data_IF_750479188408
#
_entry.id   IF_750479188408
#
_cell.length_a   1.000
_cell.length_b   1.000
_cell.length_c   1.000
_cell.angle_alpha   90.00
_cell.angle_beta   90.00
_cell.angle_gamma   90.00
#
_symmetry.space_group_name_H-M   'P 1'
#
loop_
_entity.id
_entity.type
_entity.pdbx_description
1 polymer ?
#
# COMPACT_ATOMS: atom_id res chain seq x y z
N UNK A 1 -7.17 -18.29 -58.93
CA UNK A 1 -7.04 -18.89 -57.48
C UNK A 1 -6.33 -19.55 -57.18
N UNK A 2 -5.61 -19.12 -55.91
CA UNK A 2 -4.49 -19.05 -54.51
C UNK A 2 -3.24 -18.00 -55.49
N UNK A 3 -3.36 -17.57 -54.49
CA UNK A 3 -1.88 -17.58 -53.82
C UNK A 3 -1.58 -16.07 -52.59
N UNK A 4 -1.78 -16.56 -51.82
CA UNK A 4 -2.12 -16.07 -50.12
C UNK A 4 -0.58 -16.83 -49.67
N UNK A 5 0.24 -16.05 -49.00
CA UNK A 5 1.08 -16.54 -48.69
C UNK A 5 2.19 -16.02 -47.91
N UNK A 6 2.21 -14.56 -46.64
CA UNK A 6 2.42 -15.31 -45.07
C UNK A 6 3.47 -14.68 -44.77
N UNK A 7 3.62 -13.32 -44.44
CA UNK A 7 4.53 -12.63 -43.43
C UNK A 7 3.92 -12.85 -42.19
N UNK A 8 4.36 -13.80 -41.86
CA UNK A 8 4.24 -14.01 -40.11
C UNK A 8 5.58 -13.48 -39.49
N UNK A 9 5.17 -12.47 -39.02
CA UNK A 9 6.14 -11.25 -38.37
C UNK A 9 6.47 -12.01 -37.03
N UNK A 10 7.86 -12.42 -36.78
CA UNK A 10 8.66 -12.82 -35.35
C UNK A 10 8.09 -12.03 -34.18
N UNK A 11 7.15 -11.90 -32.89
CA UNK A 11 7.11 -11.18 -32.29
C UNK A 11 6.74 -12.09 -30.69
N UNK A 12 7.87 -12.77 -30.84
CA UNK A 12 8.24 -13.69 -29.84
C UNK A 12 9.53 -13.51 -28.75
N UNK A 13 10.24 -12.61 -28.78
CA UNK A 13 11.78 -12.36 -28.53
C UNK A 13 11.92 -11.10 -27.31
N UNK A 14 10.53 -10.26 -27.02
CA UNK A 14 11.05 -9.09 -26.16
C UNK A 14 10.25 -9.16 -25.01
N UNK A 15 9.01 -10.21 -24.79
CA UNK A 15 8.15 -10.79 -23.82
C UNK A 15 8.79 -11.65 -22.53
N UNK A 16 9.66 -12.19 -22.68
CA UNK A 16 10.51 -13.15 -21.38
C UNK A 16 11.19 -12.03 -20.86
N UNK A 17 12.07 -11.06 -21.25
CA UNK A 17 12.81 -10.37 -20.30
C UNK A 17 12.10 -9.78 -19.34
N UNK A 18 11.08 -9.39 -19.18
CA UNK A 18 10.39 -8.09 -18.22
C UNK A 18 9.45 -9.33 -17.40
N UNK A 19 9.28 -9.99 -17.64
CA UNK A 19 8.24 -11.48 -16.59
C UNK A 19 9.08 -12.18 -16.11
N UNK A 20 9.99 -12.74 -16.49
CA UNK A 20 11.23 -13.23 -16.17
C UNK A 20 11.69 -12.78 -14.74
N UNK A 21 12.38 -11.38 -14.60
CA UNK A 21 12.91 -10.79 -14.19
C UNK A 21 12.14 -11.04 -12.80
N UNK A 22 10.63 -10.89 -12.90
CA UNK A 22 10.13 -10.75 -11.43
C UNK A 22 9.43 -12.36 -10.63
N UNK A 23 9.69 -13.61 -11.91
CA UNK A 23 9.30 -14.52 -11.38
C UNK A 23 10.48 -15.30 -10.61
N UNK A 24 11.85 -14.84 -10.63
CA UNK A 24 12.89 -15.81 -9.51
C UNK A 24 12.70 -15.44 -8.33
N UNK A 25 12.28 -16.34 -7.64
CA UNK A 25 12.16 -16.64 -6.08
C UNK A 25 13.35 -17.26 -5.54
N UNK A 26 14.23 -16.61 -4.93
CA UNK A 26 15.36 -16.50 -4.30
C UNK A 26 15.10 -17.99 -3.61
N UNK A 27 15.62 -18.45 -3.32
CA UNK A 27 15.57 -19.59 -2.20
C UNK A 27 16.06 -19.01 -1.03
N UNK A 28 15.53 -19.44 0.39
CA UNK A 28 16.06 -18.83 1.55
C UNK A 28 17.04 -19.64 1.81
N UNK A 29 18.52 -19.43 1.57
CA UNK A 29 19.50 -19.63 2.41
C UNK A 29 20.68 -18.33 1.98
N UNK A 30 21.22 -18.50 3.28
CA UNK A 30 22.57 -17.36 3.18
C UNK A 30 22.21 -16.31 3.16
N UNK A 31 21.81 -15.66 4.19
CA UNK A 31 22.85 -13.93 4.22
C UNK A 31 23.43 -13.89 6.14
N UNK A 32 24.49 -14.03 5.54
CA UNK A 32 25.29 -13.89 6.62
C UNK A 32 25.69 -12.07 7.00
N UNK A 33 25.54 -12.13 8.33
CA UNK A 33 25.55 -11.57 9.32
C UNK A 33 27.22 -10.47 8.42
N UNK A 34 27.37 -8.91 8.08
CA UNK A 34 28.55 -8.36 8.39
C UNK A 34 27.76 -6.74 8.80
N UNK A 35 27.79 -6.61 10.26
CA UNK A 35 27.18 -5.02 10.64
C UNK A 35 28.94 -4.61 10.36
N UNK A 36 29.05 -3.20 9.65
CA UNK A 36 30.13 -2.80 10.33
C UNK A 36 29.36 -1.18 10.26
N UNK A 37 29.53 -0.24 11.40
CA UNK A 37 29.27 0.77 12.08
C UNK A 37 30.83 1.88 11.51
N UNK A 38 30.16 2.69 10.63
CA UNK A 38 30.94 3.97 10.58
C UNK A 38 30.25 5.28 10.50
N UNK A 39 29.84 5.93 11.95
CA UNK A 39 29.00 6.66 11.88
C UNK A 39 30.04 8.26 11.58
N UNK A 40 29.07 8.76 10.61
CA UNK A 40 29.28 10.55 10.59
C UNK A 40 29.12 11.53 11.34
N UNK A 41 30.23 11.90 12.27
CA UNK A 41 29.74 12.68 13.25
C UNK A 41 29.16 14.39 13.05
N UNK A 42 28.00 14.20 13.63
CA UNK A 42 26.37 15.16 13.86
C UNK A 42 27.62 16.55 14.29
N UNK A 43 27.58 17.60 13.16
CA UNK A 43 28.21 18.94 14.29
C UNK A 43 27.06 19.69 14.63
N UNK A 44 26.95 19.71 15.65
CA UNK A 44 26.04 20.17 16.64
C UNK A 44 26.11 21.63 16.47
N UNK A 45 25.20 22.59 15.64
CA UNK A 45 25.13 23.82 15.42
C UNK A 45 23.97 24.21 16.62
N UNK A 46 25.04 24.97 17.59
CA UNK A 46 24.16 25.88 18.57
C UNK A 46 23.85 26.88 18.59
N UNK A 47 22.41 26.80 19.17
CA UNK A 47 21.60 28.48 19.00
C UNK A 47 22.95 29.58 19.33
N UNK A 48 22.51 31.13 18.65
CA UNK A 48 23.51 32.10 18.59
C UNK A 48 22.85 32.75 19.87
N UNK A 49 23.76 33.03 21.03
CA UNK A 49 23.30 34.02 21.81
C UNK A 49 23.99 35.15 21.69
N UNK A 50 23.16 36.45 21.79
CA UNK A 50 23.86 37.79 21.45
C UNK A 50 24.62 38.29 22.47
N UNK A 51 25.76 38.67 22.15
CA UNK A 51 27.12 39.30 22.23
C UNK A 51 26.43 40.64 23.14
N UNK A 52 25.80 40.90 24.55
CA UNK A 52 25.76 42.02 25.59
C UNK A 52 27.50 42.49 25.44
N UNK A 53 28.05 43.87 24.82
CA UNK A 53 28.90 44.20 25.07
C UNK A 53 28.54 45.35 26.19
N UNK A 54 30.18 45.13 27.40
CA UNK A 54 30.46 45.64 28.44
C UNK A 54 30.31 47.26 28.62
N UNK A 55 29.24 48.16 29.25
CA UNK A 55 29.48 49.35 29.41
C UNK A 55 30.21 49.30 30.53
N UNK A 56 30.99 50.52 30.39
CA UNK A 56 31.71 51.47 31.62
C UNK A 56 30.97 51.24 32.87
N UNK A 57 31.56 50.64 34.11
CA UNK A 57 32.61 51.37 35.29
C UNK A 57 31.87 52.41 35.84
N UNK A 58 30.90 52.64 36.76
CA UNK A 58 30.38 53.68 38.13
C UNK A 58 30.49 52.91 39.17
N UNK A 59 31.71 53.11 39.72
CA UNK A 59 32.09 53.08 41.50
C UNK A 59 31.41 53.63 42.10
N UNK A 60 30.33 52.30 42.59
CA UNK A 60 29.92 52.47 43.46
C UNK A 60 29.56 52.39 45.09
N UNK A 61 29.65 53.04 45.57
CA UNK A 61 30.50 52.97 47.67
C UNK A 61 29.67 52.19 47.90
N UNK A 62 28.20 51.93 47.92
CA UNK A 62 27.23 51.53 48.87
C UNK A 62 26.96 49.89 48.62
N UNK A 63 28.02 48.98 48.53
CA UNK A 63 28.43 47.61 48.73
C UNK A 63 27.59 46.63 49.86
N UNK A 64 26.22 47.14 50.48
CA UNK A 64 26.08 46.40 51.60
C UNK A 64 26.32 44.71 50.99
N UNK A 65 26.58 44.09 51.87
CA UNK A 65 26.99 42.21 51.76
C UNK A 65 25.48 42.14 52.00
N UNK A 66 24.54 41.83 50.93
CA UNK A 66 22.92 41.34 51.43
C UNK A 66 23.45 39.81 50.11
N UNK A 67 23.70 39.11 51.09
CA UNK A 67 24.14 37.56 50.74
C UNK A 67 22.72 37.17 49.63
N UNK A 68 23.54 36.50 48.74
CA UNK A 68 22.31 35.67 47.33
C UNK A 68 20.98 35.06 48.75
N UNK A 69 20.15 35.74 48.74
CA UNK A 69 19.04 34.98 49.27
C UNK A 69 18.43 34.51 47.35
N UNK A 70 19.07 33.42 47.24
CA UNK A 70 17.99 32.50 45.92
C UNK A 70 17.04 32.44 46.51
N UNK A 71 15.91 33.35 46.07
CA UNK A 71 14.63 32.79 46.12
C UNK A 71 14.27 31.23 45.97
N UNK A 72 13.83 30.76 47.12
CA UNK A 72 13.35 28.89 46.86
C UNK A 72 12.05 28.87 46.11
N UNK A 73 11.72 30.20 45.33
CA UNK A 73 10.47 29.46 44.55
C UNK A 73 10.92 29.15 43.19
N UNK A 74 12.19 29.89 43.07
CA UNK A 74 12.69 29.86 41.66
C UNK A 74 13.43 28.68 41.70
N UNK A 75 14.04 27.52 42.50
CA UNK A 75 14.63 26.57 43.15
C UNK A 75 13.74 25.39 42.89
N UNK A 76 12.71 26.04 43.22
CA UNK A 76 11.77 25.02 43.42
C UNK A 76 10.62 24.75 41.83
N UNK A 77 10.48 25.75 41.58
CA UNK A 77 10.21 25.68 40.18
C UNK A 77 11.23 25.03 38.89
N UNK A 78 12.46 25.36 39.29
CA UNK A 78 13.56 24.58 38.22
C UNK A 78 13.39 23.12 38.33
N UNK A 79 13.22 22.54 39.92
CA UNK A 79 13.15 21.28 39.64
C UNK A 79 11.65 20.45 39.59
N UNK A 80 10.95 21.05 39.66
CA UNK A 80 9.68 20.70 38.83
C UNK A 80 9.75 21.04 37.46
N UNK A 81 10.79 21.69 36.82
CA UNK A 81 10.41 21.47 35.61
C UNK A 81 11.30 20.48 34.80
N UNK A 82 12.43 20.44 35.45
CA UNK A 82 13.78 18.85 35.41
C UNK A 82 13.16 17.50 35.45
N UNK A 83 12.08 17.74 36.93
CA UNK A 83 11.06 16.69 36.84
C UNK A 83 10.12 16.31 36.01
N UNK A 84 9.63 17.34 35.44
CA UNK A 84 8.35 17.14 34.21
C UNK A 84 9.20 16.72 32.82
N UNK A 85 10.34 17.39 32.57
CA UNK A 85 11.34 17.15 31.88
C UNK A 85 11.68 15.82 31.28
N UNK A 86 12.00 15.07 33.00
CA UNK A 86 12.61 13.72 33.05
C UNK A 86 11.28 12.50 32.71
N UNK A 87 9.90 13.01 33.51
CA UNK A 87 8.81 12.73 33.34
C UNK A 87 8.48 11.74 31.67
N UNK A 88 8.36 13.68 31.00
CA UNK A 88 7.88 13.71 29.86
C UNK A 88 9.21 12.59 28.56
N UNK A 89 10.07 12.86 28.81
CA UNK A 89 11.50 11.94 28.35
C UNK A 89 10.82 10.61 28.33
N UNK A 90 10.61 10.29 29.44
CA UNK A 90 10.56 8.39 29.84
C UNK A 90 8.80 8.17 29.40
N UNK A 91 7.80 9.00 28.90
CA UNK A 91 7.04 8.69 28.52
C UNK A 91 6.81 8.57 27.11
N UNK A 92 7.90 9.56 26.52
CA UNK A 92 8.09 9.45 24.77
C UNK A 92 9.28 8.09 24.41
N UNK A 93 9.81 7.59 25.32
CA UNK A 93 10.51 6.64 25.68
C UNK A 93 9.72 5.57 25.70
N UNK A 94 9.70 5.23 26.40
CA UNK A 94 8.39 3.74 26.12
C UNK A 94 7.35 4.19 25.17
N UNK A 95 6.84 5.38 24.65
CA UNK A 95 5.87 4.96 23.86
C UNK A 95 6.60 4.93 22.14
N UNK A 96 8.08 5.29 22.06
CA UNK A 96 8.87 4.69 21.02
C UNK A 96 8.48 3.37 20.99
N UNK A 97 9.09 2.68 22.17
CA UNK A 97 9.38 0.99 21.95
C UNK A 97 8.18 0.90 21.88
N UNK A 98 6.82 0.99 22.22
CA UNK A 98 5.75 0.39 21.97
C UNK A 98 5.17 0.52 20.48
N UNK A 99 5.46 1.56 20.04
CA UNK A 99 5.19 1.92 18.47
C UNK A 99 6.31 0.79 17.51
N UNK A 100 7.35 0.52 18.02
CA UNK A 100 8.51 -0.43 17.32
C UNK A 100 7.92 -1.85 17.37
N UNK A 101 7.28 -2.08 18.45
CA UNK A 101 7.07 -3.54 19.10
C UNK A 101 5.40 -3.75 18.33
N UNK A 102 4.89 -2.44 17.74
CA UNK A 102 3.42 -2.95 17.45
C UNK A 102 3.62 -3.33 16.00
N UNK A 103 5.08 -2.18 15.26
CA UNK A 103 5.50 -2.16 13.93
C UNK A 103 5.95 -4.06 13.43
N UNK A 104 6.78 -3.88 14.14
CA UNK A 104 7.35 -5.51 13.97
C UNK A 104 6.11 -6.27 14.26
N UNK A 105 5.39 -6.03 15.51
CA UNK A 105 3.99 -7.45 15.05
C UNK A 105 3.08 -7.41 14.05
N UNK A 106 2.92 -5.76 13.76
CA UNK A 106 2.01 -5.52 12.24
C UNK A 106 2.92 -6.68 10.71
N UNK A 107 4.23 -6.40 10.96
CA UNK A 107 5.14 -7.06 9.81
C UNK A 107 4.87 -8.72 10.20
N UNK A 108 5.19 -9.11 11.14
CA UNK A 108 4.98 -10.39 11.39
C UNK A 108 3.71 -11.02 10.91
N UNK A 109 2.59 -10.29 11.43
CA UNK A 109 1.35 -10.72 11.02
C UNK A 109 1.04 -10.85 9.53
N UNK A 110 1.56 -9.72 8.97
CA UNK A 110 1.44 -9.75 7.13
C UNK A 110 2.12 -11.17 6.55
N UNK A 111 3.62 -11.67 6.98
CA UNK A 111 4.56 -12.36 6.52
C UNK A 111 3.35 -13.03 6.64
N UNK A 112 3.22 -13.82 8.22
CA UNK A 112 1.64 -15.13 8.88
C UNK A 112 0.73 -14.98 7.80
N UNK A 113 0.17 -13.86 7.28
CA UNK A 113 -1.45 -14.07 6.35
C UNK A 113 -0.88 -14.46 4.89
N UNK A 114 0.08 -13.43 4.69
CA UNK A 114 0.55 -14.42 3.35
C UNK A 114 1.00 -15.77 3.22
N UNK A 115 1.83 -16.28 3.90
CA UNK A 115 1.69 -17.09 4.12
C UNK A 115 1.00 -18.57 4.33
N UNK A 116 0.29 -17.88 5.10
CA UNK A 116 -1.53 -19.07 5.30
C UNK A 116 -2.29 -18.62 4.26
N UNK A 117 -2.33 -17.77 3.48
CA UNK A 117 -3.06 -17.31 2.23
C UNK A 117 -2.65 -18.40 0.91
N UNK A 118 -0.89 -18.53 0.88
CA UNK A 118 -0.44 -19.34 0.18
C UNK A 118 -0.64 -20.61 0.53
N UNK A 119 -0.52 -21.21 1.17
CA UNK A 119 -0.69 -22.69 1.87
C UNK A 119 -2.23 -23.24 1.27
N UNK A 120 -3.48 -21.97 2.20
CA UNK A 120 -4.85 -22.26 1.83
C UNK A 120 -4.41 -22.59 -0.04
N UNK A 121 -4.30 -21.27 -0.78
CA UNK A 121 -4.51 -21.71 -2.00
C UNK A 121 -3.95 -22.74 -2.94
N UNK A 122 -2.77 -23.65 -1.82
CA UNK A 122 -2.35 -25.06 -2.26
C UNK A 122 -3.23 -25.95 -2.26
N UNK A 123 -4.02 -26.19 -0.74
CA UNK A 123 -4.20 -27.30 -0.39
C UNK A 123 -6.05 -26.64 -1.05
N UNK A 124 -6.48 -26.06 -1.31
CA UNK A 124 -7.65 -26.01 -2.69
C UNK A 124 -7.92 -26.63 -3.67
N UNK A 125 -6.41 -26.19 -4.42
CA UNK A 125 -6.14 -26.55 -5.64
C UNK A 125 -5.70 -28.14 -5.84
N UNK A 126 -5.53 -29.03 -4.34
CA UNK A 126 -5.16 -29.99 -4.39
C UNK A 126 -6.48 -30.80 -4.27
N UNK A 127 -7.14 -30.09 -3.64
CA UNK A 127 -8.72 -30.71 -3.59
C UNK A 127 -9.55 -31.17 -4.82
N UNK A 128 -9.54 -29.42 -5.70
CA UNK A 128 -9.85 -29.58 -6.50
C UNK A 128 -9.20 -30.74 -8.21
N UNK A 129 -8.08 -30.69 -7.69
CA UNK A 129 -7.53 -31.94 -8.60
C UNK A 129 -8.20 -33.24 -8.09
N UNK A 130 -8.57 -33.58 -7.07
CA UNK A 130 -8.87 -34.91 -6.31
C UNK A 130 -10.67 -35.20 -6.83
N UNK A 131 -11.12 -34.46 -6.62
CA UNK A 131 -12.31 -34.28 -7.32
C UNK A 131 -12.56 -34.58 -9.28
N UNK A 132 -11.53 -34.21 -9.68
CA UNK A 132 -11.37 -34.17 -11.37
C UNK A 132 -10.74 -35.81 -11.19
N UNK A 133 -10.19 -36.00 -10.60
CA UNK A 133 -9.55 -38.01 -10.50
C UNK A 133 -10.97 -38.53 -9.94
N UNK A 134 -11.86 -37.93 -9.05
CA UNK A 134 -12.53 -39.00 -8.67
C UNK A 134 -14.18 -38.78 -9.36
N UNK A 135 -14.29 -37.81 -10.22
CA UNK A 135 -15.47 -37.87 -11.17
C UNK A 135 -15.01 -39.02 -12.79
N UNK A 136 -13.85 -38.80 -12.75
CA UNK A 136 -13.17 -39.27 -14.38
C UNK A 136 -13.12 -41.05 -14.06
N UNK A 137 -13.27 -41.44 -12.60
CA UNK A 137 -13.23 -42.70 -12.95
C UNK A 137 -14.38 -43.76 -12.96
N UNK A 138 -13.86 -44.90 -14.37
CA UNK A 138 -14.50 -45.68 -14.89
C UNK A 138 -15.40 -46.53 -13.38
N UNK A 139 -16.85 -46.84 -13.54
CA UNK A 139 -17.17 -47.85 -12.46
C UNK A 139 -17.15 -49.13 -12.30
N UNK A 140 -15.97 -49.79 -12.76
CA UNK A 140 -15.91 -51.30 -12.44
C UNK A 140 -15.91 -51.32 -10.81
N UNK A 141 -16.61 -52.42 -10.40
CA UNK A 141 -16.89 -52.97 -8.92
C UNK A 141 -15.87 -52.94 -7.96
N UNK A 142 -14.19 -52.93 -8.57
CA UNK A 142 -13.22 -53.83 -7.81
C UNK A 142 -12.55 -52.10 -7.08
N UNK A 143 -13.01 -51.07 -7.23
CA UNK A 143 -12.95 -50.10 -6.55
C UNK A 143 -13.60 -49.71 -4.86
N UNK A 144 -13.69 -50.75 -4.24
CA UNK A 144 -14.41 -50.53 -3.07
C UNK A 144 -13.70 -49.93 -1.74
N UNK A 145 -12.40 -50.23 -1.89
CA UNK A 145 -11.56 -50.37 -0.92
C UNK A 145 -10.47 -49.24 -0.73
N UNK A 146 -10.24 -49.25 -2.05
CA UNK A 146 -9.39 -47.83 -2.76
C UNK A 146 -9.99 -46.21 -2.38
N UNK A 147 -11.72 -46.92 -2.39
CA UNK A 147 -12.21 -45.13 -2.77
C UNK A 147 -12.53 -44.92 -0.87
N UNK A 148 -12.57 -45.91 -0.28
CA UNK A 148 -12.71 -45.58 1.23
C UNK A 148 -11.60 -44.78 1.67
N UNK A 149 -10.38 -45.26 1.53
CA UNK A 149 -9.01 -44.45 1.73
C UNK A 149 -8.40 -43.18 1.09
N UNK A 150 -9.02 -43.19 -0.11
CA UNK A 150 -9.49 -41.89 -0.62
C UNK A 150 -10.16 -40.91 -0.29
N UNK A 151 -11.80 -41.17 0.53
CA UNK A 151 -12.58 -40.76 0.77
C UNK A 151 -12.16 -40.25 2.40
N UNK A 152 -11.44 -40.93 3.05
CA UNK A 152 -10.68 -40.87 4.27
C UNK A 152 -9.67 -39.43 4.66
N UNK A 153 -8.91 -39.76 3.41
CA UNK A 153 -7.88 -38.68 2.89
C UNK A 153 -8.34 -37.37 2.30
N UNK A 154 -9.16 -37.59 1.65
CA UNK A 154 -10.16 -36.32 1.43
C UNK A 154 -10.96 -35.27 2.63
N UNK A 155 -11.67 -36.07 3.41
CA UNK A 155 -11.88 -35.44 4.63
C UNK A 155 -10.99 -35.22 5.28
N UNK A 156 -9.94 -35.61 5.80
CA UNK A 156 -8.60 -34.81 6.64
C UNK A 156 -8.29 -33.73 5.84
N UNK A 157 -8.11 -33.53 3.91
CA UNK A 157 -7.90 -32.46 3.36
C UNK A 157 -8.83 -31.84 3.84
N UNK A 158 -9.89 -31.74 3.71
CA UNK A 158 -10.97 -30.77 3.94
C UNK A 158 -11.22 -30.04 5.62
N UNK A 159 -11.14 -30.39 6.71
CA UNK A 159 -10.44 -30.57 7.87
C UNK A 159 -9.99 -29.69 7.89
N UNK A 160 -8.53 -29.76 7.45
CA UNK A 160 -7.36 -28.95 7.54
C UNK A 160 -7.79 -27.19 7.13
N UNK A 161 -8.22 -27.37 5.42
CA UNK A 161 -8.67 -26.39 4.63
C UNK A 161 -9.46 -25.57 5.97
N UNK A 162 -10.25 -25.77 6.55
CA UNK A 162 -11.51 -25.49 7.56
C UNK A 162 -10.51 -24.74 8.68
N UNK A 163 -9.65 -25.37 9.06
CA UNK A 163 -9.11 -25.32 9.85
C UNK A 163 -7.65 -24.22 9.26
N UNK A 164 -7.31 -23.47 8.31
CA UNK A 164 -6.63 -22.72 7.72
C UNK A 164 -7.45 -21.64 7.56
N UNK A 165 -8.55 -22.16 7.14
CA UNK A 165 -9.73 -20.66 6.54
C UNK A 165 -9.95 -20.10 7.97
N UNK A 166 -10.27 -20.67 8.88
CA UNK A 166 -10.36 -20.14 10.26
C UNK A 166 -9.30 -19.60 10.61
N UNK A 167 -7.96 -19.52 10.91
CA UNK A 167 -6.77 -19.00 11.01
C UNK A 167 -6.45 -17.81 10.20
N UNK A 168 -6.79 -17.89 8.54
CA UNK A 168 -6.94 -16.75 7.46
C UNK A 168 -7.50 -15.77 7.76
N UNK A 169 -9.07 -16.28 8.45
CA UNK A 169 -9.97 -15.18 8.66
C UNK A 169 -9.54 -14.20 9.87
N UNK A 170 -9.11 -15.62 11.27
CA UNK A 170 -8.63 -14.46 12.34
C UNK A 170 -7.12 -13.75 12.07
N UNK A 171 -6.55 -13.88 11.16
CA UNK A 171 -5.72 -12.92 10.56
C UNK A 171 -5.77 -11.93 9.86
N UNK A 172 -7.22 -11.80 9.15
CA UNK A 172 -7.46 -10.86 8.18
C UNK A 172 -8.36 -9.74 9.40
N UNK A 173 -9.09 -10.32 10.05
CA UNK A 173 -9.49 -9.50 11.00
C UNK A 173 -8.92 -8.34 11.76
N UNK A 174 -7.40 -8.97 12.54
CA UNK A 174 -6.49 -8.33 12.97
C UNK A 174 -5.91 -7.67 12.32
N UNK A 175 -5.77 -7.26 10.61
CA UNK A 175 -5.13 -6.78 9.89
C UNK A 175 -5.92 -5.94 9.90
N UNK A 176 -7.07 -6.14 9.55
CA UNK A 176 -8.25 -4.69 9.32
C UNK A 176 -8.27 -3.90 10.56
N UNK A 177 -8.50 -4.21 11.87
CA UNK A 177 -8.64 -3.85 12.67
C UNK A 177 -6.92 -3.07 13.29
N UNK A 178 -5.95 -3.27 12.79
CA UNK A 178 -4.67 -2.75 13.09
C UNK A 178 -4.50 -2.01 11.83
N UNK A 179 -5.18 -2.03 10.41
CA UNK A 179 -4.63 -0.68 9.33
C UNK A 179 -5.41 0.11 9.60
N UNK A 180 -7.32 0.35 10.12
CA UNK A 180 -8.33 1.31 10.71
C UNK A 180 -7.71 2.13 11.67
N UNK A 181 -7.02 1.57 12.72
CA UNK A 181 -6.24 2.20 13.70
C UNK A 181 -5.27 3.07 13.19
N UNK A 182 -3.96 2.37 12.32
CA UNK A 182 -3.14 2.90 11.58
C UNK A 182 -3.50 4.05 10.45
N UNK A 183 -4.45 3.93 9.85
CA UNK A 183 -5.31 5.29 9.31
C UNK A 183 -5.62 6.30 9.87
N UNK A 184 -6.50 6.17 11.16
CA UNK A 184 -7.08 7.14 12.53
C UNK A 184 -5.34 8.13 13.16
N UNK A 185 -4.35 6.97 12.97
CA UNK A 185 -3.30 7.99 13.52
C UNK A 185 -2.28 8.46 12.08
N UNK A 186 -2.61 8.07 11.55
CA UNK A 186 -1.98 9.01 10.09
C UNK A 186 -2.46 9.89 9.01
N UNK A 187 -3.43 9.03 8.94
CA UNK A 187 -4.43 10.46 8.29
C UNK A 187 -5.82 10.59 8.61
N UNK A 188 -5.65 10.47 10.01
CA UNK A 188 -7.11 11.24 10.46
C UNK A 188 -8.23 10.71 10.35
N UNK A 189 -9.52 10.58 10.37
CA UNK A 189 -10.62 10.33 10.39
C UNK A 189 -11.32 11.04 9.29
N UNK A 190 -12.60 10.26 8.76
CA UNK A 190 -12.84 10.49 7.74
C UNK A 190 -13.05 10.15 6.32
N UNK A 191 -13.60 10.12 5.05
CA UNK A 191 -12.98 9.93 4.01
C UNK A 191 -12.05 10.42 3.07
N UNK A 192 -11.29 9.80 3.22
CA UNK A 192 -9.51 10.18 2.49
C UNK A 192 -10.04 10.65 0.76
N UNK A 193 -9.30 11.67 0.67
CA UNK A 193 -9.47 11.91 -0.99
C UNK A 193 -7.71 12.11 -1.58
N UNK A 194 -7.61 11.59 -3.07
CA UNK A 194 -6.29 12.04 -3.36
C UNK A 194 -6.61 11.82 -4.69
N UNK A 195 -5.77 13.54 -5.01
CA UNK A 195 -6.08 13.83 -6.63
C UNK A 195 -4.69 13.33 -7.11
N UNK A 196 -4.49 13.37 -8.45
CA UNK A 196 -3.73 12.69 -9.21
C UNK A 196 -3.10 13.55 -10.40
N UNK A 197 -2.18 13.90 -10.46
CA UNK A 197 -1.89 14.38 -11.81
C UNK A 197 -1.04 13.81 -12.59
N UNK A 198 -1.33 13.84 -14.23
CA UNK A 198 -1.06 13.42 -15.30
C UNK A 198 -0.36 13.54 -16.50
N UNK A 199 0.47 12.89 -17.05
CA UNK A 199 1.35 13.53 -17.68
C UNK A 199 0.88 12.68 -19.16
N UNK A 200 0.61 13.27 -20.11
CA UNK A 200 0.40 12.61 -21.24
C UNK A 200 1.54 13.24 -22.63
N UNK A 201 1.93 12.05 -23.17
CA UNK A 201 3.02 12.07 -24.48
C UNK A 201 2.65 13.18 -25.61
N UNK A 202 1.90 13.23 -25.39
CA UNK A 202 0.88 13.57 -26.75
C UNK A 202 1.18 15.23 -26.92
N UNK A 203 2.04 16.47 -25.89
CA UNK A 203 2.02 17.29 -26.07
C UNK A 203 1.26 18.19 -26.00
N UNK A 204 0.01 17.83 -25.56
CA UNK A 204 -1.44 18.38 -25.89
C UNK A 204 -1.62 19.35 -24.42
N UNK A 205 -2.23 20.87 -24.56
CA UNK A 205 -2.60 21.30 -23.34
C UNK A 205 -4.13 20.68 -23.28
N UNK A 206 -4.35 19.85 -22.15
CA UNK A 206 -5.83 19.50 -21.46
C UNK A 206 -6.14 19.31 -19.83
N UNK A 207 -6.79 18.94 -20.00
CA UNK A 207 -6.96 18.44 -18.46
C UNK A 207 -6.26 17.20 -18.05
N UNK A 208 -5.41 17.23 -17.35
CA UNK A 208 -4.54 16.27 -16.38
C UNK A 208 -4.78 16.06 -15.02
N UNK A 209 -5.80 16.45 -14.17
CA UNK A 209 -5.97 16.49 -13.31
C UNK A 209 -7.32 15.75 -13.06
N UNK A 210 -6.90 14.12 -11.54
CA UNK A 210 -8.64 14.18 -11.41
C UNK A 210 -8.75 13.48 -9.91
N UNK A 211 -9.43 13.25 -9.68
CA UNK A 211 -9.74 13.14 -7.83
C UNK A 211 -10.41 12.24 -7.61
N UNK A 212 -9.70 11.49 -6.65
CA UNK A 212 -10.66 10.04 -6.43
C UNK A 212 -10.89 10.11 -4.82
N UNK A 213 -12.31 9.49 -4.48
CA UNK A 213 -12.37 9.16 -3.05
C UNK A 213 -12.28 8.10 -2.60
N UNK A 214 -11.14 7.73 -1.01
CA UNK A 214 -11.34 6.12 -0.98
C UNK A 214 -12.66 5.27 -0.61
N UNK A 215 -12.91 4.27 -0.53
CA UNK A 215 -13.61 3.29 0.12
C UNK A 215 -13.30 3.96 1.87
N UNK A 216 -14.27 3.91 2.33
CA UNK A 216 -14.80 4.21 4.18
C UNK A 216 -13.53 2.83 4.42
N UNK A 217 -12.85 3.76 5.51
CA UNK A 217 -11.84 2.94 5.79
C UNK A 217 -12.49 1.78 6.93
N UNK A 218 -14.11 1.98 7.43
CA UNK A 218 -14.34 0.55 8.31
C UNK A 218 -14.74 -0.28 7.29
N UNK A 219 -14.89 -0.29 5.52
CA UNK A 219 -15.55 -0.99 4.73
C UNK A 219 -14.01 -2.09 4.44
N UNK A 220 -12.67 -1.06 4.02
CA UNK A 220 -11.57 -1.58 3.14
C UNK A 220 -10.76 -1.25 3.99
N UNK A 221 -10.63 -1.46 5.36
CA UNK A 221 -9.30 -0.62 6.33
C UNK A 221 -7.78 -1.28 5.67
N UNK A 222 -7.65 -2.25 5.29
CA UNK A 222 -6.88 -3.08 4.25
C UNK A 222 -6.41 -2.32 2.86
N UNK A 223 -6.27 -2.22 2.38
CA UNK A 223 -6.76 -1.83 1.09
C UNK A 223 -6.62 -0.26 1.28
N UNK A 224 -7.51 0.16 1.74
CA UNK A 224 -7.23 1.85 1.84
C UNK A 224 -5.89 2.25 2.55
N UNK A 225 -5.77 1.62 3.34
CA UNK A 225 -4.14 1.83 4.47
C UNK A 225 -3.35 1.85 2.70
N UNK A 226 -3.25 0.72 2.81
CA UNK A 226 -2.30 0.10 1.89
C UNK A 226 -1.87 1.30 0.41
N UNK A 227 -2.63 1.52 0.29
CA UNK A 227 -2.97 2.46 -0.79
C UNK A 227 -2.31 4.00 -0.52
N UNK A 228 -2.92 4.47 0.69
CA UNK A 228 -2.41 5.78 1.36
C UNK A 228 -0.60 5.50 1.84
N UNK A 229 -0.37 4.49 2.15
CA UNK A 229 0.71 4.27 2.11
C UNK A 229 1.76 4.08 1.38
N UNK A 230 0.81 3.95 0.09
CA UNK A 230 2.12 4.17 -1.08
C UNK A 230 1.92 5.34 -1.63
N UNK A 231 1.01 6.84 -1.18
CA UNK A 231 0.51 7.88 -1.98
C UNK A 231 1.86 8.56 -1.03
N UNK A 232 1.46 8.17 0.59
CA UNK A 232 2.29 9.39 1.37
C UNK A 232 3.78 8.54 1.37
N UNK A 233 4.48 7.88 0.67
CA UNK A 233 5.88 7.51 0.53
C UNK A 233 5.76 7.80 -0.78
N UNK A 234 5.46 8.36 -1.96
CA UNK A 234 5.68 8.70 -3.06
C UNK A 234 6.06 7.80 -4.11
N UNK A 235 5.33 6.63 -3.85
CA UNK A 235 5.68 5.14 -4.43
C UNK A 235 5.07 5.33 -5.74
N UNK A 236 4.17 5.99 -6.07
CA UNK A 236 2.93 5.72 -7.14
C UNK A 236 3.66 7.22 -8.16
N UNK A 237 4.37 7.94 -7.56
CA UNK A 237 4.94 9.22 -7.90
C UNK A 237 5.90 8.24 -9.43
N UNK A 238 6.00 8.96 -10.86
CA UNK A 238 6.49 8.24 -11.93
C UNK A 238 6.04 7.32 -12.70
N UNK A 239 4.90 6.23 -12.00
CA UNK A 239 4.35 5.34 -13.04
C UNK A 239 3.11 5.63 -13.38
N UNK A 240 2.83 4.17 -14.31
CA UNK A 240 2.38 4.64 -15.84
C UNK A 240 1.42 3.49 -15.53
N UNK A 241 0.21 4.48 -16.03
CA UNK A 241 -0.90 3.75 -17.08
C UNK A 241 -0.14 3.04 -18.51
N UNK A 242 -0.73 1.89 -18.60
CA UNK A 242 0.04 1.09 -19.55
C UNK A 242 -0.34 0.39 -20.63
N UNK A 243 -1.74 0.00 -20.11
CA UNK A 243 -3.13 -0.57 -20.98
C UNK A 243 -4.46 -0.23 -20.74
N UNK A 244 -5.55 0.24 -21.49
CA UNK A 244 -6.73 -0.01 -21.73
C UNK A 244 -7.18 -0.79 -22.78
N UNK A 245 -7.68 -2.14 -21.82
CA UNK A 245 -8.14 -2.96 -22.39
C UNK A 245 -9.68 -3.40 -21.61
N UNK A 246 -10.76 -3.90 -21.88
CA UNK A 246 -11.86 -4.83 -21.61
C UNK A 246 -12.58 -3.90 -20.08
N UNK A 247 -12.74 -2.59 -20.44
CA UNK A 247 -13.61 -2.00 -20.17
C UNK A 247 -12.62 -1.68 -18.87
N UNK A 248 -10.92 -1.65 -18.55
CA UNK A 248 -10.07 -1.37 -17.39
C UNK A 248 -8.83 -0.68 -18.00
N UNK A 249 -8.66 0.45 -17.74
CA UNK A 249 -7.18 1.15 -17.62
C UNK A 249 -6.44 0.67 -16.37
N UNK A 250 -5.38 0.12 -16.65
CA UNK A 250 -3.87 -0.52 -15.92
C UNK A 250 -3.40 0.05 -15.51
N UNK A 251 -3.00 0.38 -14.25
CA UNK A 251 -1.72 1.53 -14.43
C UNK A 251 -0.40 0.12 -13.12
N UNK A 252 0.53 0.49 -13.42
CA UNK A 252 1.84 -0.46 -13.39
C UNK A 252 3.11 0.40 -12.52
N UNK A 253 3.96 0.01 -11.63
CA UNK A 253 5.42 0.48 -11.31
C UNK A 253 6.10 0.31 -12.03
N UNK A 254 5.45 0.57 -13.00
CA UNK A 254 6.22 0.95 -14.64
C UNK A 254 6.65 2.50 -14.92
N UNK A 255 7.95 3.43 -14.54
CA UNK A 255 8.51 4.43 -15.13
C UNK A 255 7.86 4.63 -16.01
N UNK A 256 7.65 5.99 -16.28
CA UNK A 256 6.92 6.83 -17.82
C UNK A 256 7.84 7.95 -18.07
N UNK A 257 8.85 7.97 -17.17
CA UNK A 257 10.25 8.53 -17.89
C UNK A 257 11.38 8.01 -17.88
N UNK A 258 11.09 6.53 -18.18
CA UNK A 258 12.59 5.57 -18.96
C UNK A 258 13.51 5.27 -17.56
N UNK A 259 13.21 5.74 -16.38
CA UNK A 259 14.29 5.22 -15.31
C UNK A 259 13.66 3.43 -15.30
N UNK A 260 14.73 3.35 -14.01
CA UNK A 260 14.53 1.89 -13.84
C UNK A 260 13.30 0.95 -13.79
N UNK A 261 12.75 0.54 -13.76
CA UNK A 261 11.76 -0.74 -13.80
C UNK A 261 12.00 -1.42 -12.38
N UNK A 262 12.92 -1.81 -12.44
CA UNK A 262 13.78 -2.33 -11.64
C UNK A 262 13.70 -2.10 -10.39
N UNK A 263 14.41 -0.40 -10.30
CA UNK A 263 14.53 0.23 -8.67
C UNK A 263 13.46 0.68 -8.49
N UNK A 264 12.48 0.93 -9.23
CA UNK A 264 11.31 0.93 -9.09
C UNK A 264 10.09 0.24 -8.21
N UNK A 265 10.03 -1.02 -9.01
CA UNK A 265 9.60 -2.16 -8.13
C UNK A 265 10.60 -2.63 -6.64
N UNK A 266 11.70 -2.54 -6.82
CA UNK A 266 12.73 -2.61 -5.55
C UNK A 266 11.91 -1.20 -4.46
N UNK A 267 11.55 0.18 -4.87
CA UNK A 267 11.13 0.50 -3.62
C UNK A 267 9.72 0.40 -3.17
N UNK A 268 9.14 -0.50 -3.53
CA UNK A 268 7.87 -1.10 -3.41
C UNK A 268 7.93 -2.10 -2.48
N UNK A 269 9.13 -2.79 -2.92
CA UNK A 269 9.87 -4.04 -1.95
C UNK A 269 10.12 -3.72 -0.52
N UNK A 270 11.12 -2.57 -0.62
CA UNK A 270 11.71 -2.14 0.64
C UNK A 270 11.17 -1.61 2.02
N UNK A 271 9.60 -1.25 1.47
CA UNK A 271 8.49 -0.76 1.98
C UNK A 271 7.46 -2.01 2.69
N UNK A 272 7.61 -3.43 1.72
CA UNK A 272 6.72 -4.23 2.25
C UNK A 272 5.52 -3.60 1.02
N UNK A 273 5.74 -2.85 0.15
CA UNK A 273 3.89 -2.50 -0.73
C UNK A 273 3.97 -3.09 -2.07
N UNK A 274 4.86 -4.42 -1.97
CA UNK A 274 4.86 -4.94 -2.94
C UNK A 274 3.86 -5.97 -3.12
N UNK A 275 3.02 -6.29 -2.60
CA UNK A 275 1.78 -7.10 -2.62
C UNK A 275 1.27 -6.54 -1.01
N UNK A 276 0.11 -6.86 -1.42
CA UNK A 276 -1.37 -6.99 -0.09
C UNK A 276 -1.29 -8.63 0.54
N UNK A 277 -1.59 -8.32 1.64
CA UNK A 277 -1.52 -9.79 2.84
C UNK A 277 -2.36 -10.48 2.46
N UNK A 278 -3.97 -10.16 1.95
CA UNK A 278 -4.74 -11.05 1.82
C UNK A 278 -5.78 -9.70 0.68
N UNK A 279 -6.15 -10.15 -0.22
CA UNK A 279 -7.37 -9.90 -0.90
C UNK A 279 -8.76 -9.06 -0.07
N UNK A 280 -9.03 -8.11 0.35
CA UNK A 280 -9.96 -7.66 0.97
C UNK A 280 -10.61 -7.02 0.03
N UNK A 281 -12.31 -7.83 0.20
CA UNK A 281 -13.32 -7.13 -0.65
C UNK A 281 -14.71 -7.13 0.24
N UNK A 282 -15.83 -5.98 -0.15
CA UNK A 282 -16.60 -5.68 0.57
C UNK A 282 -17.92 -5.22 -0.09
N UNK A 283 -19.23 -5.79 -0.39
CA UNK A 283 -20.27 -6.04 -0.98
C UNK A 283 -20.61 -4.60 -1.53
N UNK A 284 -20.67 -3.89 -0.28
CA UNK A 284 -21.03 -2.39 -0.35
C UNK A 284 -19.87 -1.35 -1.34
N UNK A 285 -19.24 -2.19 -1.68
CA UNK A 285 -18.21 -1.27 -2.16
C UNK A 285 -17.59 -1.88 -3.46
N UNK A 286 -18.67 -2.05 -4.30
CA UNK A 286 -18.07 -2.96 -5.66
C UNK A 286 -17.42 -2.38 -6.95
N UNK A 287 -17.36 -3.15 -8.03
CA UNK A 287 -16.59 -2.54 -8.85
C UNK A 287 -17.26 -1.80 -9.99
N UNK A 288 -17.68 -0.24 -9.94
CA UNK A 288 -18.87 0.27 -10.21
C UNK A 288 -18.25 1.14 -11.78
N UNK A 289 -18.12 1.95 -12.60
CA UNK A 289 -17.54 2.41 -13.37
C UNK A 289 -16.96 3.38 -12.68
N UNK A 290 -16.21 4.04 -13.03
CA UNK A 290 -15.39 5.00 -12.19
C UNK A 290 -14.57 4.60 -10.95
N UNK A 291 -14.46 3.37 -10.43
CA UNK A 291 -13.94 2.85 -9.27
C UNK A 291 -12.31 2.18 -9.77
N UNK A 292 -11.39 2.06 -8.76
CA UNK A 292 -10.39 1.37 -8.81
C UNK A 292 -10.22 0.42 -7.45
N UNK A 293 -9.30 -0.19 -8.30
CA UNK A 293 -8.89 -1.46 -7.10
C UNK A 293 -7.31 -1.96 -7.73
N UNK A 294 -6.97 -3.02 -6.88
CA UNK A 294 -5.87 -3.71 -6.80
C UNK A 294 -6.04 -5.18 -8.05
N UNK A 295 -4.81 -5.55 -8.73
CA UNK A 295 -5.09 -6.29 -9.20
C UNK A 295 -4.99 -7.62 -8.52
N UNK A 296 -5.69 -8.85 -9.09
CA UNK A 296 -6.40 -10.41 -8.69
C UNK A 296 -5.03 -10.83 -8.28
N UNK A 297 -3.85 -10.25 -8.65
CA UNK A 297 -2.15 -11.07 -7.90
C UNK A 297 -1.80 -10.70 -6.33
N UNK A 298 -2.72 -9.42 -6.29
CA UNK A 298 -2.25 -8.74 -5.28
C UNK A 298 -0.94 -7.76 -5.33
N UNK A 299 -0.59 -7.61 -6.40
CA UNK A 299 0.38 -6.34 -6.61
C UNK A 299 0.25 -4.85 -7.01
N UNK A 300 1.20 -4.00 -6.09
CA UNK A 300 0.93 -2.78 -6.13
C UNK A 300 0.14 -2.21 -7.49
N UNK A 301 0.23 -3.10 -8.61
CA UNK A 301 -0.96 -2.41 -9.80
C UNK A 301 -2.09 -2.14 -9.68
N UNK A 302 -2.60 -1.33 -10.21
CA UNK A 302 -4.24 -1.08 -10.32
C UNK A 302 -4.86 -0.65 -11.44
N UNK A 303 -6.15 -1.06 -11.26
CA UNK A 303 -6.63 -0.25 -12.57
C UNK A 303 -7.99 0.91 -11.59
N UNK A 304 -8.27 1.03 -13.63
CA UNK A 304 -9.87 2.03 -12.81
C UNK A 304 -10.75 1.66 -13.91
N UNK A 305 -12.06 1.16 -13.60
CA UNK A 305 -13.05 0.34 -14.48
C UNK A 305 -13.68 1.65 -15.39
N UNK A 306 -14.02 1.90 -16.44
CA UNK A 306 -14.75 2.65 -17.49
C UNK A 306 -15.73 2.36 -17.67
N UNK A 307 -16.32 0.84 -17.14
CA UNK A 307 -17.56 0.08 -17.38
C UNK A 307 -18.06 -0.09 -15.55
N UNK A 308 -18.76 -0.67 -15.69
CA UNK A 308 -19.31 -1.59 -14.35
C UNK A 308 -18.77 -2.90 -14.38
N UNK A 309 -18.17 -3.68 -13.51
CA UNK A 309 -17.26 -4.75 -13.51
C UNK A 309 -17.24 -5.35 -12.77
N UNK A 310 -18.75 -5.30 -11.41
CA UNK A 310 -18.50 -5.77 -10.67
C UNK A 310 -18.60 -7.23 -10.06
N UNK A 311 -19.26 -8.13 -11.54
CA UNK A 311 -18.93 -9.59 -11.36
C UNK A 311 -17.85 -10.11 -12.07
N UNK A 312 -16.95 -9.14 -12.94
CA UNK A 312 -16.05 -9.69 -13.46
C UNK A 312 -14.61 -9.20 -12.46
N UNK A 313 -14.84 -8.74 -11.48
CA UNK A 313 -13.78 -8.43 -10.57
C UNK A 313 -14.06 -8.49 -8.80
N UNK A 314 -15.11 -9.41 -8.96
CA UNK A 314 -15.95 -9.85 -7.45
C UNK A 314 -14.45 -10.73 -6.97
N UNK A 315 -14.73 -10.39 -5.40
CA UNK A 315 -13.23 -10.41 -4.50
C UNK A 315 -12.13 -10.03 -4.93
N UNK A 316 -11.62 -9.08 -6.01
CA UNK A 316 -10.58 -7.87 -6.39
C UNK A 316 -10.76 -6.38 -5.56
N UNK A 317 -9.63 -6.24 -5.02
CA UNK A 317 -9.61 -5.28 -3.59
C UNK A 317 -10.45 -4.20 -4.66
N UNK A 318 -11.39 -3.08 -3.82
CA UNK A 318 -12.10 -1.54 -4.67
C UNK A 318 -11.75 -0.63 -3.74
N UNK A 319 -10.63 0.01 -3.72
CA UNK A 319 -10.39 1.15 -2.82
C UNK A 319 -10.49 2.36 -3.05
N UNK A 320 -11.19 2.47 -4.50
CA UNK A 320 -11.78 4.05 -4.21
C UNK A 320 -12.53 4.21 -5.39
N UNK A 321 -13.01 5.90 -5.39
CA UNK A 321 -14.32 6.30 -6.58
C UNK A 321 -13.59 7.21 -7.64
N UNK A 322 -13.35 7.74 -8.93
CA UNK A 322 -13.55 8.68 -9.31
C UNK A 322 -14.36 9.83 -8.74
N UNK A 323 -14.43 10.80 -8.13
CA UNK A 323 -15.20 12.07 -7.66
C UNK A 323 -14.92 13.25 -8.74
N UNK A 324 -14.59 13.86 -9.39
CA UNK A 324 -13.79 14.67 -9.63
C UNK A 324 -12.65 14.66 -11.20
N UNK A 325 -12.70 15.52 -11.89
CA UNK A 325 -11.76 15.12 -13.68
C UNK A 325 -12.18 13.99 -14.41
N UNK A 326 -13.37 13.74 -14.24
CA UNK A 326 -14.08 13.36 -15.28
C UNK A 326 -13.09 13.30 -16.79
N UNK A 327 -12.93 14.11 -17.24
CA UNK A 327 -12.98 14.90 -18.20
C UNK A 327 -11.39 14.28 -18.51
N UNK A 328 -10.27 14.56 -17.44
CA UNK A 328 -9.15 13.80 -17.37
C UNK A 328 -8.85 12.42 -17.95
N UNK A 329 -10.53 11.53 -17.35
CA UNK A 329 -10.63 10.29 -17.72
C UNK A 329 -11.13 9.76 -18.88
N UNK A 330 -11.69 10.75 -19.17
CA UNK A 330 -12.06 10.19 -20.70
C UNK A 330 -10.76 10.71 -21.57
N UNK A 331 -9.84 11.75 -21.13
CA UNK A 331 -8.49 11.70 -21.92
C UNK A 331 -7.62 10.86 -21.70
N UNK A 332 -7.93 9.98 -20.96
CA UNK A 332 -7.20 8.48 -20.80
C UNK A 332 -7.95 7.43 -21.26
N UNK A 333 -8.96 7.09 -21.30
CA UNK A 333 -10.07 6.21 -22.26
C UNK A 333 -9.89 5.81 -23.74
N UNK A 334 -9.39 7.92 -23.91
CA UNK A 334 -9.56 8.17 -25.81
C UNK A 334 -7.79 7.92 -25.84
N UNK A 335 -6.89 7.78 -25.21
CA UNK A 335 -5.43 7.77 -25.24
C UNK A 335 -5.19 6.64 -26.36
N UNK A 336 -4.63 6.87 -27.44
CA UNK A 336 -4.03 5.92 -28.58
C UNK A 336 -3.50 4.80 -28.22
N UNK A 337 -3.90 3.81 -28.18
CA UNK A 337 -3.34 2.09 -27.84
C UNK A 337 -2.60 1.44 -29.00
N UNK A 338 -1.67 0.69 -29.34
CA UNK A 338 -1.36 -0.51 -29.88
C UNK A 338 -1.91 -1.49 -29.60
N UNK A 339 -2.62 -2.29 -31.12
CA UNK A 339 -3.20 -2.95 -30.96
C UNK A 339 -4.82 -3.00 -29.94
N UNK A 340 -5.15 -1.92 -29.57
CA UNK A 340 -6.42 -1.68 -28.68
C UNK A 340 -6.13 -2.27 -27.39
N UNK A 341 -4.95 -2.10 -27.11
CA UNK A 341 -4.97 -2.66 -25.65
C UNK A 341 -4.09 -1.87 -25.05
N UNK A 342 -2.49 -1.75 -25.69
CA UNK A 342 -1.72 -1.12 -24.53
C UNK A 342 -1.42 -0.09 -25.26
N UNK A 343 -1.17 1.42 -24.04
CA UNK A 343 -1.03 2.79 -24.57
C UNK A 343 0.40 2.51 -25.64
N UNK A 344 0.12 3.13 -26.46
CA UNK A 344 1.68 3.78 -27.85
C UNK A 344 2.37 4.36 -27.26
N UNK A 345 2.16 5.03 -26.18
CA UNK A 345 3.04 5.82 -25.22
C UNK A 345 2.57 6.00 -23.81
N UNK A 346 3.04 5.30 -23.15
CA UNK A 346 2.54 5.09 -21.69
C UNK A 346 1.98 6.54 -21.09
N UNK A 347 0.98 6.71 -20.09
CA UNK A 347 0.59 8.12 -19.45
C UNK A 347 0.81 8.19 -18.22
N UNK A 348 2.30 8.85 -18.00
CA UNK A 348 2.55 9.02 -16.77
C UNK A 348 1.77 9.91 -15.24
N UNK A 349 2.27 9.07 -14.24
CA UNK A 349 1.24 9.50 -13.12
C UNK A 349 2.54 10.69 -12.52
N UNK A 350 2.03 11.76 -12.78
CA UNK A 350 3.34 12.81 -12.23
C UNK A 350 3.31 13.07 -10.81
N UNK A 351 2.21 13.24 -10.14
CA UNK A 351 1.68 12.99 -8.17
C UNK A 351 0.72 12.53 -8.08
N UNK A 352 0.88 11.92 -6.95
CA UNK A 352 -0.61 11.41 -6.43
C UNK A 352 -0.31 12.16 -4.79
N UNK A 353 -1.63 13.16 -4.66
CA UNK A 353 -1.30 13.83 -3.43
C UNK A 353 -2.45 13.48 -2.44
N UNK A 354 -2.38 12.93 -0.98
CA UNK A 354 -3.91 12.93 -0.13
C UNK A 354 -3.84 14.20 0.17
N UNK A 355 -5.53 14.63 -0.08
CA UNK A 355 -6.19 15.74 0.12
C UNK A 355 -6.12 15.93 1.66
N UNK A 356 -5.74 17.15 2.18
CA UNK A 356 -6.33 17.79 3.45
C UNK A 356 -8.02 17.75 4.04
N UNK A 357 -8.54 16.70 4.96
CA UNK A 357 -9.86 17.11 5.00
C UNK A 357 -10.10 18.22 6.00
N UNK A 358 -9.06 18.98 6.74
CA UNK A 358 -9.65 20.13 7.65
C UNK A 358 -10.26 20.99 6.69
N UNK A 359 -10.48 21.70 5.93
CA UNK A 359 -11.31 22.32 5.37
C UNK A 359 -12.63 22.33 5.02
N UNK A 360 -12.89 20.87 5.12
CA UNK A 360 -14.95 20.29 4.68
C UNK A 360 -15.44 20.34 5.44
N UNK A 361 -16.19 21.50 6.05
CA UNK A 361 -17.44 21.18 7.48
C UNK A 361 -18.01 20.19 7.73
N UNK A 362 -18.19 19.06 8.11
CA UNK A 362 -18.79 18.61 7.78
C UNK A 362 -20.29 18.37 7.87
N UNK A 363 -20.77 19.26 8.79
CA UNK A 363 -22.11 19.99 8.16
C UNK A 363 -22.86 20.46 7.11
N UNK A 364 -22.25 20.50 5.77
CA UNK A 364 -22.60 20.76 4.34
C UNK A 364 -22.74 19.59 3.69
N UNK A 365 -22.68 18.16 4.58
CA UNK A 365 -22.41 16.85 3.82
C UNK A 365 -23.55 16.42 3.09
N UNK A 366 -24.79 16.90 4.12
CA UNK A 366 -25.91 16.22 3.68
C UNK A 366 -27.20 16.98 2.72
N UNK A 367 -26.76 17.89 2.09
CA UNK A 367 -27.84 18.51 1.44
C UNK A 367 -27.85 18.38 -0.23
N UNK A 368 -27.49 16.91 -0.32
CA UNK A 368 -27.77 17.30 -1.89
C UNK A 368 -27.70 15.64 -2.30
N UNK A 369 -28.67 15.01 -2.04
CA UNK A 369 -29.21 13.79 -3.08
C UNK A 369 -30.35 13.63 -2.66
N UNK A 370 -31.94 14.03 -3.05
CA UNK A 370 -32.88 13.57 -2.64
C UNK A 370 -33.37 13.89 -4.59
#
# INVERSE_FOLDING_TARGET
>A
MSDDDSDSFELHSHFHDCEEASQRIISPAQIRFMANPQSPSAETVLPFVPIISPSENYKNPYRRKTGPRVSWVFATCLILGCAFGYISRQVVGNTREQVLAMEHTRKLLYEKSVSVESELNRLKRQIHAINMMSETAPSNEIMKVSNIRAMHQMMRAQDRVDQFEKQADGLRKKIQAASLAGIYQKYGTGVHRVEFELVFADGKKGPTQFVMELAPSELMPHAVEAFLDMVSNQLIDGCSFIMSALNVIKASPLPYDGSSAKVKAQSFADLGLDQLAFKEYHPQFPHQKYTMGFTADGSPNFFLNTADNTFAHEGDPCFGTVVQGFDTIHRLESFPTRNGVWFTQRVGIQSATILDNSGVDPKKRFKTRA
#
